data_IF_190941296786
#
_entry.id   IF_190941296786
#
_cell.length_a   1.000
_cell.length_b   1.000
_cell.length_c   1.000
_cell.angle_alpha   90.00
_cell.angle_beta   90.00
_cell.angle_gamma   90.00
#
_symmetry.space_group_name_H-M   'P 1'
#
loop_
_entity.id
_entity.type
_entity.pdbx_description
1 polymer ?
#
# COMPACT_ATOMS: atom_id res chain seq x y z
N UNK A 1 19.54 7.41 -4.22
CA UNK A 1 18.27 6.86 -3.80
C UNK A 1 16.83 8.03 -3.53
N UNK A 2 15.91 8.56 -3.36
CA UNK A 2 14.74 9.17 -3.54
C UNK A 2 14.10 9.85 -2.16
N UNK A 3 14.58 9.15 -1.18
CA UNK A 3 14.29 9.22 0.10
C UNK A 3 12.92 9.06 0.39
N UNK A 4 11.84 8.80 -0.58
CA UNK A 4 10.05 8.66 -0.33
C UNK A 4 9.64 7.51 -0.34
N UNK A 5 9.18 7.10 0.57
CA UNK A 5 7.98 5.93 0.48
C UNK A 5 8.02 5.12 -0.60
N UNK A 6 8.10 3.74 -1.12
CA UNK A 6 7.57 3.34 -1.96
C UNK A 6 6.38 2.77 -2.08
N UNK A 7 5.27 2.91 -2.92
CA UNK A 7 3.66 2.31 -2.86
C UNK A 7 3.78 1.00 -3.82
N UNK A 8 3.26 0.08 -3.45
CA UNK A 8 3.52 -1.39 -3.98
C UNK A 8 1.80 -1.28 -4.46
N UNK A 9 0.60 -1.36 -4.01
CA UNK A 9 -0.69 -1.24 -4.07
C UNK A 9 -1.72 -0.16 -3.42
N UNK A 10 -2.46 0.27 -3.58
CA UNK A 10 -3.43 1.17 -3.08
C UNK A 10 -5.03 1.05 -4.00
N UNK A 11 -5.77 1.29 -2.57
CA UNK A 11 -7.26 0.81 -3.20
C UNK A 11 -7.92 2.25 -3.91
N UNK A 12 -8.45 1.67 -4.81
CA UNK A 12 -8.62 3.08 -5.83
C UNK A 12 -10.37 3.07 -6.36
N UNK A 13 -10.55 4.22 -6.47
CA UNK A 13 -12.28 4.46 -7.09
C UNK A 13 -12.24 5.28 -8.56
N UNK A 14 -12.71 4.57 -9.45
CA UNK A 14 -13.13 5.40 -10.54
C UNK A 14 -13.92 6.48 -10.18
N UNK A 15 -15.30 6.19 -9.20
CA UNK A 15 -16.04 7.23 -8.83
C UNK A 15 -16.21 6.88 -7.13
N UNK A 16 -16.29 8.35 -6.62
CA UNK A 16 -16.71 8.73 -5.26
C UNK A 16 -17.33 7.84 -4.60
N UNK A 17 -16.97 7.25 -3.54
CA UNK A 17 -17.58 6.21 -2.23
C UNK A 17 -18.83 6.80 -1.65
N UNK A 18 -19.79 6.54 -0.86
CA UNK A 18 -20.50 7.35 0.06
C UNK A 18 -19.74 7.05 1.37
N UNK A 19 -20.11 8.13 2.33
CA UNK A 19 -19.03 8.06 3.53
C UNK A 19 -19.17 6.91 4.04
N UNK A 20 -20.57 6.17 4.50
CA UNK A 20 -21.25 5.21 4.97
C UNK A 20 -19.86 3.46 4.48
N UNK A 21 -19.63 4.11 3.55
CA UNK A 21 -18.84 3.02 2.75
C UNK A 21 -17.47 2.81 3.33
N UNK A 22 -17.08 3.86 2.85
CA UNK A 22 -15.58 4.30 3.53
C UNK A 22 -15.49 4.19 5.22
N UNK A 23 -16.77 4.69 5.60
CA UNK A 23 -16.19 4.53 6.92
C UNK A 23 -15.99 2.50 7.55
N UNK A 24 -17.61 1.83 6.83
CA UNK A 24 -17.16 0.42 6.96
C UNK A 24 -15.95 0.09 6.32
N UNK A 25 -15.48 0.41 5.44
CA UNK A 25 -14.21 -0.29 4.65
C UNK A 25 -13.20 0.08 5.85
N UNK A 26 -13.04 1.12 5.98
CA UNK A 26 -11.88 1.76 7.09
C UNK A 26 -11.74 0.36 8.54
N UNK A 27 -13.00 0.58 8.95
CA UNK A 27 -13.05 0.47 10.56
C UNK A 27 -12.88 -1.80 10.19
N UNK A 28 -13.51 -2.43 8.90
CA UNK A 28 -13.01 -3.86 8.66
C UNK A 28 -11.32 -4.02 8.48
N UNK A 29 -11.07 -3.21 7.63
CA UNK A 29 -9.67 -3.33 7.46
C UNK A 29 -8.71 -3.16 8.97
N UNK A 30 -9.16 -1.62 9.64
CA UNK A 30 -8.93 -1.78 10.92
C UNK A 30 -8.84 -2.62 11.45
N UNK A 31 -9.53 -3.22 11.94
CA UNK A 31 -10.13 -4.61 12.86
C UNK A 31 -8.54 -5.76 12.67
N UNK A 32 -8.59 -5.66 10.94
CA UNK A 32 -7.54 -7.49 11.18
C UNK A 32 -6.14 -6.65 11.35
N UNK A 33 -5.86 -5.17 11.22
CA UNK A 33 -4.66 -4.00 11.89
C UNK A 33 -4.28 -4.71 13.29
N UNK A 34 -5.88 -4.70 13.77
CA UNK A 34 -5.41 -4.48 15.29
C UNK A 34 -5.49 -5.98 15.68
N UNK A 35 -5.99 -6.93 14.78
CA UNK A 35 -5.53 -8.28 16.01
C UNK A 35 -4.15 -9.28 14.73
N UNK A 36 -3.21 -8.28 14.66
CA UNK A 36 -2.23 -9.04 13.54
C UNK A 36 -1.86 -10.54 14.25
N UNK A 37 -1.18 -10.10 15.37
CA UNK A 37 -1.18 -11.72 16.13
C UNK A 37 -2.00 -12.69 16.19
N UNK A 38 -3.25 -12.38 16.40
CA UNK A 38 -4.06 -13.66 15.71
C UNK A 38 -4.12 -14.26 14.18
N UNK A 39 -4.01 -12.88 13.14
CA UNK A 39 -3.61 -13.48 11.97
C UNK A 39 -2.55 -14.32 11.68
N UNK A 40 -1.21 -13.85 12.35
CA UNK A 40 0.25 -14.51 12.43
C UNK A 40 -0.42 -16.07 13.10
N UNK A 41 -0.86 -16.42 14.25
CA UNK A 41 -1.17 -17.36 14.59
C UNK A 41 -2.03 -18.56 14.12
N UNK A 42 -2.63 -17.62 13.23
CA UNK A 42 -3.64 -18.70 12.67
C UNK A 42 -2.88 -19.32 11.12
N UNK A 43 -1.54 -18.74 10.61
CA UNK A 43 -0.94 -19.11 9.44
C UNK A 43 0.16 -20.11 9.87
N UNK A 44 0.19 -21.54 9.54
CA UNK A 44 0.95 -22.63 9.70
C UNK A 44 2.18 -22.44 9.02
N UNK A 45 3.58 -22.85 9.85
CA UNK A 45 4.98 -22.92 9.27
C UNK A 45 4.96 -21.44 8.21
N UNK A 46 5.06 -20.28 8.51
CA UNK A 46 4.90 -19.16 7.56
C UNK A 46 6.73 -19.23 7.26
N UNK A 47 6.93 -18.40 5.62
CA UNK A 47 8.65 -19.32 5.28
C UNK A 47 9.20 -17.79 5.74
N UNK A 48 8.77 -16.73 6.51
CA UNK A 48 9.62 -15.97 7.29
C UNK A 48 8.98 -15.59 8.05
N UNK A 49 9.20 -14.42 9.03
CA UNK A 49 9.05 -13.38 10.32
C UNK A 49 7.27 -12.34 9.69
N UNK A 50 6.03 -13.30 9.92
CA UNK A 50 5.25 -12.54 9.21
C UNK A 50 4.59 -11.14 10.23
N UNK A 51 5.11 -11.39 11.80
CA UNK A 51 4.90 -10.66 12.49
C UNK A 51 5.29 -9.13 12.42
N UNK A 52 6.73 -9.23 12.46
CA UNK A 52 8.22 -8.27 11.46
C UNK A 52 7.52 -7.73 10.14
N UNK A 53 7.05 -8.61 9.15
CA UNK A 53 6.62 -7.89 8.10
C UNK A 53 5.38 -7.27 8.05
N UNK A 54 4.02 -7.54 8.71
CA UNK A 54 3.48 -6.88 8.94
C UNK A 54 3.09 -5.71 10.00
N UNK A 55 4.07 -5.37 10.78
CA UNK A 55 4.50 -4.66 11.46
C UNK A 55 5.57 -3.79 11.98
N UNK A 56 6.56 -3.94 10.96
CA UNK A 56 7.60 -3.09 10.71
C UNK A 56 8.05 -2.59 9.23
N UNK A 57 7.19 -4.02 8.41
CA UNK A 57 7.92 -3.65 6.76
C UNK A 57 6.81 -3.05 5.77
N UNK A 58 5.58 -3.25 6.48
CA UNK A 58 4.26 -2.57 5.57
C UNK A 58 4.06 -1.58 6.32
N UNK A 59 3.76 -0.36 5.47
CA UNK A 59 2.70 1.01 5.96
C UNK A 59 1.94 0.78 5.10
N UNK A 60 0.81 0.98 6.44
CA UNK A 60 -0.93 0.77 5.65
C UNK A 60 -1.59 2.33 5.31
N UNK A 61 -0.77 3.18 6.69
CA UNK A 61 -1.74 4.78 6.60
C UNK A 61 -1.34 5.63 5.05
N UNK A 62 -1.87 5.76 4.34
CA UNK A 62 -2.24 6.90 3.02
C UNK A 62 -1.73 7.98 3.70
N UNK A 63 -0.73 8.93 2.92
CA UNK A 63 -0.13 10.05 3.73
C UNK A 63 0.30 10.52 2.42
N UNK A 64 0.89 12.18 2.46
CA UNK A 64 1.60 13.31 1.74
C UNK A 64 2.63 12.26 0.54
N UNK A 65 3.65 11.60 1.77
CA UNK A 65 4.97 11.31 1.11
C UNK A 65 4.56 9.69 0.27
N UNK A 66 3.64 9.07 0.39
CA UNK A 66 3.33 8.19 -0.24
C UNK A 66 2.98 8.30 -1.55
N UNK A 67 1.99 9.63 -1.40
CA UNK A 67 1.12 10.25 -2.71
C UNK A 67 2.64 11.11 -3.56
N UNK A 68 3.54 11.62 -2.69
CA UNK A 68 4.56 11.98 -3.84
C UNK A 68 5.70 11.01 -4.45
N UNK A 69 6.22 9.75 -3.29
CA UNK A 69 6.52 8.79 -4.36
C UNK A 69 6.21 8.04 -5.29
N UNK A 70 4.74 7.85 -5.03
CA UNK A 70 3.47 6.92 -6.32
C UNK A 70 4.01 7.72 -7.43
N UNK A 71 3.34 9.21 -7.47
CA UNK A 71 3.58 10.55 -8.27
C UNK A 71 5.09 9.90 -9.38
N UNK A 72 6.43 9.99 -8.27
CA UNK A 72 7.69 10.05 -8.85
C UNK A 72 7.67 8.65 -9.25
N UNK A 73 7.50 7.64 -9.27
CA UNK A 73 7.72 6.38 -9.63
C UNK A 73 6.63 6.65 -11.04
N UNK A 74 5.76 6.99 -11.26
CA UNK A 74 4.81 6.77 -12.39
C UNK A 74 5.51 7.91 -14.04
N UNK A 75 6.08 9.22 -13.13
CA UNK A 75 6.46 10.05 -13.75
C UNK A 75 8.28 9.03 -14.40
N UNK A 76 8.73 8.42 -13.58
CA UNK A 76 9.67 7.51 -14.22
C UNK A 76 9.53 6.54 -15.28
N UNK A 77 8.26 6.19 -14.95
CA UNK A 77 8.10 5.17 -15.91
C UNK A 77 7.42 5.90 -17.16
N UNK A 78 6.85 6.70 -17.40
CA UNK A 78 6.49 7.51 -18.44
C UNK A 78 7.41 8.19 -19.40
N UNK A 79 8.44 8.45 -18.91
CA UNK A 79 9.68 8.65 -19.49
C UNK A 79 10.43 8.15 -20.19
N UNK A 80 10.40 6.56 -19.44
CA UNK A 80 11.08 5.60 -20.24
C UNK A 80 10.27 5.16 -21.53
N UNK A 81 8.83 5.41 -21.74
CA UNK A 81 8.04 4.80 -22.52
C UNK A 81 8.16 5.54 -23.58
N UNK A 82 8.27 6.98 -23.05
CA UNK A 82 8.93 7.97 -24.68
C UNK A 82 10.09 8.05 -24.98
N UNK A 83 11.11 7.55 -24.39
CA UNK A 83 12.64 7.14 -24.83
C UNK A 83 12.59 5.80 -25.65
N UNK A 84 11.52 4.86 -25.08
CA UNK A 84 11.64 3.42 -26.38
C UNK A 84 10.69 4.25 -27.28
N UNK A 85 9.51 5.06 -27.21
CA UNK A 85 9.12 5.19 -29.05
C UNK A 85 9.87 6.24 -29.41
N UNK A 86 11.33 6.37 -29.23
CA UNK A 86 12.26 7.57 -29.93
C UNK A 86 13.28 6.45 -31.25
N UNK A 87 13.26 5.42 -29.86
CA UNK A 87 14.49 4.42 -30.56
C UNK A 87 14.01 3.49 -31.74
#
# INVERSE_FOLDING_TARGET
FTGLPFVFAAWVAVKPLSEDFLDAFNRANGYGLGHINEVVAAIPNPPYDLLTYFTQNIQYRWDEEKTKGMQQFLAALSSVDQQKQLL
#
